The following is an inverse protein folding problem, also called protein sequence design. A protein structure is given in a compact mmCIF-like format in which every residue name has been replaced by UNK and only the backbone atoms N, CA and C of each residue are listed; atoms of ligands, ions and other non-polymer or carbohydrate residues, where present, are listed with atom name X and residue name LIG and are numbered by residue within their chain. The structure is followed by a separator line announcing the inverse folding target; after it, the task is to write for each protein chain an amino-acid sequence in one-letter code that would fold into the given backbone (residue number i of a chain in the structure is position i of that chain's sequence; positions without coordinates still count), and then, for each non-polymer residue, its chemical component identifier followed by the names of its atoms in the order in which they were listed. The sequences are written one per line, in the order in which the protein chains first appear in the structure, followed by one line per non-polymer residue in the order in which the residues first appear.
data_IF_030313884438
#
_entry.id   IF_030313884438
#
_cell.length_a   1.000
_cell.length_b   1.000
_cell.length_c   1.000
_cell.angle_alpha   90.00
_cell.angle_beta   90.00
_cell.angle_gamma   90.00
#
_symmetry.space_group_name_H-M   'P 1'
#
loop_
_entity.id
_entity.type
_entity.pdbx_description
1 polymer ?
#
# COMPACT_ATOMS: atom_id res chain seq x y z
N UNK A 1 0.53 3.00 -23.70
CA UNK A 1 0.42 3.25 -22.00
C UNK A 1 1.26 3.72 -21.10
N UNK A 2 1.05 5.00 -20.86
CA UNK A 2 2.39 5.86 -20.29
C UNK A 2 2.89 5.23 -19.20
N UNK A 3 4.67 5.09 -19.42
CA UNK A 3 5.06 4.64 -18.55
C UNK A 3 5.33 4.91 -16.81
N UNK A 4 4.96 5.99 -16.67
CA UNK A 4 4.24 6.17 -15.59
C UNK A 4 3.21 5.26 -14.86
N UNK A 5 1.84 4.59 -15.72
CA UNK A 5 1.39 4.32 -14.93
C UNK A 5 2.07 2.47 -14.59
N UNK A 6 2.68 2.17 -15.39
CA UNK A 6 3.63 0.84 -14.59
C UNK A 6 4.55 1.00 -13.02
N UNK A 7 4.60 2.54 -12.88
CA UNK A 7 5.16 2.05 -11.74
C UNK A 7 4.25 2.43 -10.08
N UNK A 8 3.00 2.94 -11.14
CA UNK A 8 1.42 2.89 -10.14
C UNK A 8 1.46 1.55 -9.97
N UNK A 9 1.43 0.59 -10.97
CA UNK A 9 1.39 -0.55 -10.80
C UNK A 9 1.99 -1.27 -10.27
N UNK A 10 3.29 -1.34 -10.40
CA UNK A 10 4.56 -1.28 -8.59
C UNK A 10 4.16 -1.19 -7.44
N UNK A 11 3.86 0.01 -7.64
CA UNK A 11 3.32 0.00 -5.98
C UNK A 11 2.07 -0.14 -5.71
N UNK A 12 1.22 -0.63 -6.58
CA UNK A 12 0.23 -1.31 -6.36
C UNK A 12 0.50 -3.02 -5.66
N UNK A 13 0.97 -3.50 -6.46
CA UNK A 13 1.96 -4.52 -6.49
C UNK A 13 2.56 -4.64 -5.01
N UNK A 14 3.65 -3.86 -4.56
CA UNK A 14 4.05 -4.04 -3.40
C UNK A 14 3.39 -3.90 -2.59
N UNK A 15 2.15 -3.15 -2.49
CA UNK A 15 1.59 -2.70 -1.38
C UNK A 15 0.94 -4.03 -0.95
N UNK A 16 -0.01 -4.67 -1.97
CA UNK A 16 -0.84 -5.63 -2.14
C UNK A 16 0.06 -6.59 -1.99
N UNK A 17 1.13 -6.76 -2.19
CA UNK A 17 2.06 -8.04 -1.45
C UNK A 17 2.22 -8.21 0.39
N UNK A 18 2.52 -6.66 0.48
CA UNK A 18 2.53 -6.49 1.68
C UNK A 18 1.18 -6.74 3.24
N UNK A 19 0.23 -6.60 2.61
CA UNK A 19 -0.77 -6.57 3.05
C UNK A 19 -1.34 -8.20 3.27
N UNK A 20 -1.36 -9.21 1.85
CA UNK A 20 -1.35 -9.99 1.99
C UNK A 20 -0.80 -11.27 2.64
N UNK A 21 0.50 -10.68 2.19
CA UNK A 21 1.86 -12.13 2.60
C UNK A 21 2.14 -12.31 4.25
N UNK A 22 1.37 -11.20 4.61
CA UNK A 22 1.64 -11.56 6.34
C UNK A 22 0.63 -13.03 6.74
N UNK A 23 -0.15 -13.29 5.87
CA UNK A 23 -1.70 -14.55 6.03
C UNK A 23 -0.73 -15.66 6.46
N UNK A 24 0.59 -16.13 5.07
CA UNK A 24 1.26 -16.83 5.25
C UNK A 24 2.23 -17.13 6.38
N UNK A 25 2.45 -15.86 7.09
CA UNK A 25 3.38 -15.52 7.83
C UNK A 25 3.08 -15.92 9.40
N UNK A 26 2.29 -15.82 9.18
CA UNK A 26 1.12 -16.07 10.94
C UNK A 26 2.34 -16.87 11.80
N UNK A 27 2.26 -18.23 11.18
CA UNK A 27 2.60 -18.98 12.34
C UNK A 27 3.91 -18.73 12.40
N UNK A 28 4.97 -18.31 11.65
CA UNK A 28 6.20 -17.49 11.26
C UNK A 28 6.66 -16.46 12.82
N UNK A 29 5.75 -15.80 12.73
CA UNK A 29 5.40 -14.36 13.61
C UNK A 29 4.78 -14.78 14.76
N UNK A 30 3.85 -15.70 15.14
CA UNK A 30 3.63 -16.24 16.53
C UNK A 30 4.73 -16.91 17.31
N UNK A 31 5.10 -17.89 16.27
CA UNK A 31 6.43 -18.76 17.20
C UNK A 31 7.60 -17.56 17.59
N UNK A 32 8.34 -17.07 16.61
CA UNK A 32 9.52 -15.65 17.15
C UNK A 32 8.75 -14.94 17.74
N UNK A 33 7.57 -14.17 17.97
CA UNK A 33 7.23 -13.46 18.96
C UNK A 33 7.05 -14.09 20.18
N UNK A 34 6.40 -14.94 20.37
CA UNK A 34 5.95 -15.74 21.21
C UNK A 34 4.62 -15.60 21.69
N UNK A 35 3.92 -15.53 20.51
CA UNK A 35 2.32 -14.83 20.75
C UNK A 35 1.64 -15.97 20.25
N UNK A 36 0.16 -15.99 20.57
CA UNK A 36 -0.46 -17.28 20.42
C UNK A 36 -0.98 -16.92 18.39
N UNK A 37 -1.51 -18.08 18.02
CA UNK A 37 -1.95 -17.42 16.22
C UNK A 37 -3.22 -16.21 16.22
N UNK A 38 -4.34 -16.35 17.05
CA UNK A 38 -5.50 -15.48 17.25
C UNK A 38 -4.74 -14.61 17.04
N UNK A 39 -3.80 -14.30 18.23
CA UNK A 39 -3.26 -13.02 18.31
C UNK A 39 -2.54 -12.35 17.13
N UNK A 40 -1.35 -13.52 16.80
CA UNK A 40 -0.80 -13.04 15.12
C UNK A 40 -2.17 -12.85 14.01
N UNK A 41 -3.78 -13.37 13.73
CA UNK A 41 -4.53 -13.14 13.23
C UNK A 41 -4.59 -11.66 13.39
N UNK A 42 -4.56 -10.97 15.05
CA UNK A 42 -5.17 -9.73 14.54
C UNK A 42 -3.93 -8.83 13.80
N UNK A 43 -3.57 -8.68 13.67
CA UNK A 43 -2.28 -8.03 12.62
C UNK A 43 -3.33 -8.23 11.05
N UNK A 44 -3.76 -8.69 10.81
CA UNK A 44 -4.34 -8.63 9.58
C UNK A 44 -5.50 -7.46 10.12
N UNK A 45 -6.45 -8.13 10.98
CA UNK A 45 -7.45 -6.97 11.37
C UNK A 45 -7.10 -5.62 11.66
N UNK A 46 -5.83 -5.76 12.21
CA UNK A 46 -5.98 -4.00 12.13
C UNK A 46 -5.38 -3.07 11.30
N UNK A 47 -4.64 -4.24 10.40
CA UNK A 47 -3.96 -3.45 9.11
C UNK A 47 -5.60 -2.69 8.24
N UNK A 48 -6.43 -3.90 8.37
CA UNK A 48 -7.86 -4.01 7.61
C UNK A 48 -8.83 -2.89 7.88
N UNK A 49 -8.10 -2.56 9.21
CA UNK A 49 -8.90 -1.21 10.17
C UNK A 49 -8.37 -0.40 9.73
N UNK A 50 -7.16 0.18 9.93
CA UNK A 50 -6.01 0.97 9.01
C UNK A 50 -6.45 1.76 8.26
N UNK A 51 -6.60 0.40 7.01
CA UNK A 51 -7.21 0.77 5.36
C UNK A 51 -8.41 1.47 5.27
N UNK A 52 -9.39 0.55 6.44
CA UNK A 52 -11.11 1.11 6.17
C UNK A 52 -11.12 2.71 6.92
N UNK A 53 -10.71 2.88 7.61
CA UNK A 53 -10.61 4.32 8.64
C UNK A 53 -9.46 5.07 7.82
N UNK A 54 -8.52 4.84 7.66
CA UNK A 54 -7.64 5.46 7.16
C UNK A 54 -7.35 5.88 5.94
N UNK A 55 -8.29 5.47 4.72
CA UNK A 55 -8.79 5.88 3.50
C UNK A 55 -8.92 7.33 3.55
N UNK A 56 -11.04 6.99 3.96
CA UNK A 56 -11.36 7.89 3.87
C UNK A 56 -10.86 9.09 4.91
N UNK A 57 -10.12 9.27 6.00
CA UNK A 57 -9.97 10.01 6.53
C UNK A 57 -8.59 10.77 6.11
N UNK A 58 -7.81 10.33 5.68
CA UNK A 58 -6.45 10.66 5.31
C UNK A 58 -6.56 11.34 3.87
N UNK A 59 -7.81 11.08 3.01
CA UNK A 59 -7.89 11.17 1.68
C UNK A 59 -8.32 12.80 2.11
N UNK A 60 -9.50 13.08 2.96
CA UNK A 60 -10.06 14.38 3.29
C UNK A 60 -8.98 15.37 3.70
N UNK A 61 -8.03 14.72 4.93
CA UNK A 61 -7.06 15.64 4.86
C UNK A 61 -5.93 15.87 3.87
N UNK A 62 -6.02 14.95 2.63
CA UNK A 62 -4.71 15.42 1.73
C UNK A 62 -5.03 16.01 0.87
N UNK A 63 -6.79 16.72 0.63
CA UNK A 63 -7.20 16.66 -0.75
C UNK A 63 -6.66 17.91 -1.14
N UNK A 64 -6.12 19.05 -0.18
CA UNK A 64 -5.61 20.02 -0.73
C UNK A 64 -3.75 20.18 -1.27
N UNK A 65 -3.36 18.63 -0.80
CA UNK A 65 -1.39 18.62 -1.42
C UNK A 65 -1.71 17.64 -3.06
N UNK A 66 -0.63 18.20 -3.26
CA UNK A 66 -0.25 18.04 -5.27
C UNK A 66 -0.31 16.50 -5.33
N UNK A 67 -0.68 15.96 -6.10
CA UNK A 67 -0.51 14.46 -6.40
C UNK A 67 0.31 13.92 -6.36
N UNK A 68 1.81 14.23 -7.12
CA UNK A 68 3.19 13.63 -7.15
C UNK A 68 3.81 13.44 -5.66
N UNK A 69 3.06 15.28 -4.69
CA UNK A 69 4.31 15.02 -3.32
C UNK A 69 3.07 13.62 -2.27
N UNK A 70 1.96 13.32 -2.81
CA UNK A 70 1.41 12.72 -1.62
C UNK A 70 1.68 11.46 -2.06
N UNK A 71 1.64 10.99 -3.31
CA UNK A 71 2.30 9.45 -4.01
C UNK A 71 3.37 9.39 -3.39
N UNK A 72 4.62 10.27 -3.32
CA UNK A 72 5.51 10.27 -2.56
C UNK A 72 6.07 9.70 -1.36
N UNK A 73 5.05 10.97 -0.68
CA UNK A 73 5.03 10.82 0.94
C UNK A 73 4.26 9.39 1.52
N UNK A 74 3.09 8.91 0.94
CA UNK A 74 2.21 7.62 0.88
C UNK A 74 3.36 6.54 0.47
N UNK A 75 4.18 6.28 -0.17
CA UNK A 75 5.19 5.62 -1.05
C UNK A 75 6.32 5.34 0.44
N UNK A 76 6.77 6.90 0.90
CA UNK A 76 7.78 6.62 1.96
C UNK A 76 7.06 6.19 3.20
N UNK A 77 5.75 6.68 3.81
CA UNK A 77 5.22 6.23 4.92
C UNK A 77 5.14 4.80 4.59
N UNK A 78 4.97 4.40 3.24
CA UNK A 78 4.68 2.40 3.10
C UNK A 78 5.90 1.81 3.35
N UNK A 79 7.44 2.35 2.83
CA UNK A 79 8.54 1.75 3.19
C UNK A 79 9.04 2.00 4.36
N UNK A 80 8.74 3.42 5.53
CA UNK A 80 9.40 3.27 6.42
C UNK A 80 8.09 2.13 7.42
N UNK A 81 6.83 2.23 7.09
CA UNK A 81 6.16 1.12 7.87
C UNK A 81 6.60 -0.61 7.39
N UNK A 82 6.67 -0.58 6.51
CA UNK A 82 7.51 -2.23 6.29
C UNK A 82 8.77 -2.49 6.35
N UNK A 83 9.96 -1.37 6.68
CA UNK A 83 11.04 -1.06 7.49
C UNK A 83 11.03 -1.04 8.73
N UNK A 84 9.99 -0.51 9.43
CA UNK A 84 9.61 -1.04 10.69
C UNK A 84 9.18 -1.99 11.30
N UNK A 85 8.38 -2.97 10.20
CA UNK A 85 7.78 -3.88 11.00
C UNK A 85 8.93 -4.95 10.81
N UNK A 86 9.99 -5.18 9.75
CA UNK A 86 11.03 -5.64 9.41
C UNK A 86 12.62 -5.61 10.50
N UNK A 87 11.99 -4.31 11.45
CA UNK A 87 12.66 -4.30 12.46
C UNK A 87 12.32 -4.23 14.07
N UNK A 88 11.18 -5.26 14.21
CA UNK A 88 10.17 -5.01 14.75
C UNK A 88 10.66 -6.10 15.98
N UNK A 89 10.76 -5.71 16.91
CA UNK A 89 11.31 -7.06 18.50
C UNK A 89 10.19 -7.43 19.14
N UNK A 90 9.54 -6.88 18.87
CA UNK A 90 7.82 -7.51 19.66
C UNK A 90 6.61 -6.97 18.88
N UNK A 91 5.39 -7.76 19.27
CA UNK A 91 3.65 -7.29 18.98
C UNK A 91 3.30 -6.18 18.61
N UNK A 92 3.60 -5.46 19.98
CA UNK A 92 3.03 -3.64 19.75
C UNK A 92 3.69 -3.03 18.59
N UNK A 93 5.04 -3.26 18.53
CA UNK A 93 5.65 -2.35 17.52
C UNK A 93 5.40 -3.16 15.76
N UNK A 94 5.23 -3.60 15.98
CA UNK A 94 4.54 -4.41 14.47
C UNK A 94 3.33 -4.12 14.39
N UNK A 95 2.07 -3.79 15.29
CA UNK A 95 1.22 -3.43 15.27
C UNK A 95 1.36 -1.73 14.42
N UNK A 96 1.96 -1.57 15.31
CA UNK A 96 2.09 0.28 14.97
C UNK A 96 2.82 0.15 13.85
N UNK A 97 3.70 -0.58 13.11
CA UNK A 97 4.44 -0.67 12.36
C UNK A 97 2.83 -1.00 10.84
N UNK A 98 2.42 -1.52 11.28
CA UNK A 98 1.34 -2.11 10.20
C UNK A 98 0.29 -1.49 10.31
N UNK A 99 -0.31 -0.65 11.19
CA UNK A 99 -1.21 0.89 10.92
C UNK A 99 -0.56 1.94 10.35
N UNK A 100 0.70 2.45 10.55
CA UNK A 100 1.19 3.05 9.60
C UNK A 100 1.50 2.70 8.18
N UNK A 101 1.79 1.81 7.51
CA UNK A 101 1.49 1.25 6.62
C UNK A 101 -0.22 0.51 5.92
N UNK A 102 -0.71 0.72 6.53
CA UNK A 102 -2.31 0.55 6.02
C UNK A 102 -2.85 1.80 5.90
N UNK A 103 -1.97 2.76 6.69
CA UNK A 103 -2.32 4.30 6.20
C UNK A 103 -1.78 4.76 4.63
N UNK A 104 -0.63 4.32 4.35
CA UNK A 104 -0.43 4.46 2.84
C UNK A 104 -1.71 4.17 1.79
N UNK A 105 -1.54 2.62 2.23
CA UNK A 105 -2.10 1.79 1.19
C UNK A 105 -3.66 2.36 0.93
N UNK A 106 -4.64 2.47 2.11
CA UNK A 106 -6.10 3.11 1.85
C UNK A 106 -6.11 4.31 1.13
N UNK A 107 -4.89 5.05 0.97
CA UNK A 107 -4.77 6.43 0.02
C UNK A 107 -4.15 6.55 -0.74
N UNK A 108 -3.62 5.77 -0.95
CA UNK A 108 -2.42 5.30 -2.11
C UNK A 108 -3.51 5.11 -3.41
N UNK A 109 -4.34 4.41 -3.32
CA UNK A 109 -5.13 3.45 -3.95
C UNK A 109 -6.57 4.27 -4.58
N UNK A 110 -6.95 5.07 -3.63
CA UNK A 110 -7.99 6.09 -4.11
C UNK A 110 -7.15 7.48 -5.10
N UNK A 111 -6.18 8.13 -4.65
CA UNK A 111 -5.43 8.82 -5.25
C UNK A 111 -4.84 8.37 -6.44
N UNK A 112 -4.24 6.98 -6.63
CA UNK A 112 -3.68 6.44 -7.57
C UNK A 112 -4.78 6.12 -9.09
N UNK A 113 -5.90 5.75 -8.69
CA UNK A 113 -6.70 5.95 -9.77
C UNK A 113 -7.53 6.66 -10.01
N UNK A 114 -7.54 8.05 -9.87
CA UNK A 114 -7.69 9.11 -10.10
C UNK A 114 -5.94 9.81 -11.26
N UNK A 115 -5.06 9.63 -10.49
CA UNK A 115 -3.65 9.97 -11.68
C UNK A 115 -3.80 8.71 -12.59
N UNK A 116 -3.86 7.85 -12.03
CA UNK A 116 -4.11 6.44 -13.71
C UNK A 116 -4.88 7.00 -14.86
N UNK A 117 -6.22 7.41 -14.51
CA UNK A 117 -7.18 8.01 -15.11
C UNK A 117 -6.72 9.39 -15.95
N UNK A 118 -5.61 10.45 -14.80
CA UNK A 118 -5.15 11.49 -15.65
C UNK A 118 -4.62 11.39 -16.33
N UNK A 119 -3.39 10.58 -16.50
CA UNK A 119 -2.53 9.84 -17.26
C UNK A 119 -2.91 9.48 -18.78
N UNK A 120 -4.18 9.45 -19.01
CA UNK A 120 -4.59 9.26 -20.50
C UNK A 120 -5.72 9.52 -21.37
N UNK A 121 -6.18 9.21 -22.54
CA UNK A 121 -7.08 10.27 -23.39
C UNK A 121 -8.33 9.34 -22.57
N UNK A 122 -9.44 10.15 -22.42
CA UNK A 122 -10.89 9.58 -21.35
C UNK A 122 -11.31 8.53 -22.08
N UNK A 123 -10.75 7.81 -23.03
CA UNK A 123 -11.56 6.30 -23.93
C UNK A 123 -10.92 5.18 -23.16
N UNK A 124 -9.67 5.74 -22.64
CA UNK A 124 -8.37 4.90 -22.13
C UNK A 124 -8.42 4.74 -20.83
N UNK A 125 -9.21 5.67 -20.22
CA UNK A 125 -9.33 5.25 -18.35
C UNK A 125 -9.43 4.29 -17.43
N UNK A 126 -10.68 3.42 -18.14
CA UNK A 126 -10.55 2.23 -17.64
C UNK A 126 -9.49 1.14 -17.66
N UNK A 127 -8.90 0.98 -19.00
CA UNK A 127 -7.71 0.11 -18.67
C UNK A 127 -6.50 0.72 -17.98
N UNK A 128 -6.80 2.41 -18.15
CA UNK A 128 -5.26 2.57 -17.04
C UNK A 128 -5.99 1.99 -15.49
N UNK A 129 -6.80 2.53 -15.08
CA UNK A 129 -7.61 2.02 -13.50
C UNK A 129 -6.94 0.51 -13.88
N UNK A 130 -7.47 0.03 -14.41
CA UNK A 130 -7.83 -2.04 -14.55
C UNK A 130 -6.16 -2.04 -14.81
N UNK A 131 -5.14 -1.86 -15.09
CA UNK A 131 -3.69 -2.20 -15.42
C UNK A 131 -2.83 -1.45 -13.74
N UNK A 132 -3.44 -0.31 -13.57
CA UNK A 132 -2.99 -0.14 -11.93
C UNK A 132 -3.35 -1.20 -11.01
N UNK A 133 -4.68 -1.29 -11.07
CA UNK A 133 -4.79 -2.65 -9.69
C UNK A 133 -4.42 -3.71 -10.59
N UNK A 134 -4.14 -4.10 -11.62
CA UNK A 134 -3.46 -5.47 -11.92
C UNK A 134 -2.37 -5.59 -11.39
N UNK A 135 -1.64 -4.65 -10.92
CA UNK A 135 -0.43 -5.06 -9.96
C UNK A 135 -1.12 -5.58 -8.64
N UNK A 136 -2.39 -5.56 -7.83
CA UNK A 136 -2.96 -6.36 -6.77
C UNK A 136 -2.90 -7.52 -7.19
N UNK A 137 -3.58 -7.87 -8.18
CA UNK A 137 -3.96 -8.95 -8.36
C UNK A 137 -2.89 -9.85 -9.11
N UNK A 138 -1.70 -9.60 -9.68
CA UNK A 138 -0.47 -10.15 -9.50
C UNK A 138 0.51 -10.42 -8.49
N UNK A 139 -0.09 -9.00 -7.58
CA UNK A 139 0.75 -9.29 -6.32
C UNK A 139 0.35 -10.64 -5.43
N UNK A 140 -0.86 -10.89 -5.80
CA UNK A 140 -2.00 -11.84 -4.79
C UNK A 140 -1.11 -13.11 -5.27
N UNK A 141 -1.24 -13.33 -6.62
CA UNK A 141 -0.94 -14.83 -7.67
C UNK A 141 0.76 -14.80 -6.98
N UNK A 142 0.94 -14.14 -7.39
CA UNK A 142 3.07 -14.18 -7.02
C UNK A 142 3.68 -13.80 -5.61
N UNK A 143 3.50 -12.43 -5.43
CA UNK A 143 3.88 -11.59 -4.26
C UNK A 143 3.62 -12.56 -3.15
N UNK A 144 2.60 -12.72 -2.87
CA UNK A 144 2.47 -13.09 -1.60
C UNK A 144 2.48 -14.69 -1.36
N UNK A 145 2.99 -15.42 -2.52
CA UNK A 145 3.80 -16.87 -2.75
C UNK A 145 5.41 -16.98 -2.19
N UNK A 146 6.01 -15.95 -3.12
CA UNK A 146 7.41 -16.17 -3.31
C UNK A 146 7.53 -14.84 -2.18
N UNK A 147 6.81 -14.09 -1.50
CA UNK A 147 7.07 -13.36 -0.16
C UNK A 147 6.73 -14.56 1.23
N UNK A 148 5.46 -15.61 1.18
CA UNK A 148 5.66 -16.15 2.19
C UNK A 148 6.97 -17.26 2.12
N UNK A 149 7.26 -17.80 1.51
CA UNK A 149 7.88 -18.92 0.97
C UNK A 149 9.45 -18.41 1.57
N UNK A 150 9.90 -16.79 0.78
CA UNK A 150 11.30 -16.11 1.89
C UNK A 150 11.33 -15.96 3.08
N UNK A 151 9.78 -15.63 3.54
CA UNK A 151 9.62 -15.61 5.08
C UNK A 151 10.07 -16.80 5.93
N UNK A 152 9.24 -18.02 5.39
CA UNK A 152 9.50 -19.16 6.08
C UNK A 152 10.87 -19.81 5.49
N UNK A 153 11.53 -19.14 4.76
CA UNK A 153 13.01 -19.82 4.51
C UNK A 153 14.20 -19.09 5.15
N UNK A 154 14.20 -17.59 4.99
CA UNK A 154 14.99 -16.81 5.85
C UNK A 154 14.59 -15.55 6.95
N UNK A 155 13.43 -16.17 7.41
CA UNK A 155 12.39 -15.30 8.56
C UNK A 155 11.77 -14.24 7.71
N UNK A 156 10.51 -14.41 8.93
CA UNK A 156 9.24 -13.83 8.19
C UNK A 156 9.38 -11.74 8.52
N UNK A 157 10.50 -11.47 8.79
CA UNK A 157 11.54 -9.93 8.60
C UNK A 157 11.60 -9.75 7.19
N UNK A 158 12.53 -10.77 6.90
CA UNK A 158 13.02 -10.81 5.44
C UNK A 158 12.40 -10.11 4.75
N UNK A 159 11.37 -11.32 3.98
CA UNK A 159 9.94 -10.91 3.66
C UNK A 159 9.49 -9.14 3.71
N UNK A 160 9.38 -8.58 4.62
CA UNK A 160 9.32 -7.26 4.99
C UNK A 160 10.09 -6.53 4.10
N UNK A 161 11.49 -6.68 4.77
CA UNK A 161 12.51 -6.03 3.61
C UNK A 161 12.59 -5.97 2.51
N UNK A 162 12.48 -7.15 1.85
CA UNK A 162 11.97 -6.84 -0.01
C UNK A 162 10.87 -6.29 0.00
N UNK A 163 10.05 -5.93 0.60
CA UNK A 163 8.85 -5.41 0.45
C UNK A 163 8.97 -4.04 0.53
N UNK A 164 9.63 -3.71 1.21
CA UNK A 164 10.14 -2.24 1.64
C UNK A 164 11.08 -1.72 0.43
N UNK A 165 12.10 -2.67 -0.41
CA UNK A 165 12.81 -2.61 -1.37
C UNK A 165 11.73 -2.18 -2.21
N UNK A 166 11.37 -3.23 -2.65
CA UNK A 166 10.02 -2.92 -3.62
C UNK A 166 9.38 -1.84 -3.91
N UNK A 167 9.01 -1.14 -2.48
CA UNK A 167 8.83 0.07 -2.26
C UNK A 167 9.41 1.09 -2.57
N UNK A 168 10.57 0.76 -2.68
CA UNK A 168 12.03 1.99 -3.21
C UNK A 168 12.14 2.26 -4.30
N UNK A 169 11.74 0.95 -5.01
CA UNK A 169 11.57 0.95 -6.83
C UNK A 169 10.85 1.62 -7.21
N UNK A 170 9.43 1.73 -6.81
CA UNK A 170 7.77 2.06 -6.78
C UNK A 170 8.22 3.61 -6.62
N UNK A 171 9.01 3.82 -5.35
CA UNK A 171 8.93 5.51 -4.94
C UNK A 171 9.98 6.23 -6.29
N UNK A 172 10.65 5.35 -6.86
CA UNK A 172 12.10 5.63 -7.33
C UNK A 172 10.95 6.13 -9.22
N UNK A 173 10.41 5.14 -9.33
CA UNK A 173 9.79 5.19 -10.54
C UNK A 173 8.60 6.39 -10.52
N UNK A 174 7.81 7.01 -9.49
CA UNK A 174 7.30 7.92 -8.99
C UNK A 174 7.63 8.85 -9.59
N UNK A 175 9.17 8.93 -8.31
CA UNK A 175 9.24 10.41 -8.38
C UNK A 175 10.29 10.28 -10.20
N UNK A 176 10.27 10.12 -11.00
CA UNK A 176 11.53 9.91 -12.14
C UNK A 176 9.92 10.22 -13.58
N UNK A 177 9.17 9.38 -13.27
CA UNK A 177 8.43 8.76 -14.56
C UNK A 177 7.13 9.91 -13.95
N UNK A 178 5.88 10.05 -13.05
CA UNK A 178 4.84 10.67 -12.35
C UNK A 178 5.60 12.75 -13.11
N UNK A 179 4.55 12.76 -14.13
CA UNK A 179 4.61 14.51 -14.12
C UNK A 179 4.15 15.19 -13.09
N UNK A 180 5.17 16.20 -12.78
CA UNK A 180 4.78 17.66 -11.76
C UNK A 180 3.35 18.48 -12.00
N UNK A 181 2.74 18.40 -12.79
CA UNK A 181 1.98 19.29 -13.65
C UNK A 181 0.51 18.52 -13.11
N UNK A 182 0.37 17.54 -12.78
CA UNK A 182 -0.85 16.78 -12.39
C UNK A 182 -1.72 17.43 -11.32
N UNK A 183 -3.67 17.56 -12.24
CA UNK A 183 -4.21 18.35 -11.68
C UNK A 183 -4.20 18.77 -10.30
N UNK A 184 -4.57 19.32 -9.96
CA UNK A 184 -5.33 19.29 -8.28
C UNK A 184 -6.59 19.00 -8.46
N UNK A 185 -7.18 17.86 -7.61
CA UNK A 185 -9.12 17.68 -7.78
C UNK A 185 -9.65 18.82 -6.67
N UNK A 186 -10.66 19.21 -6.90
CA UNK A 186 -11.01 19.64 -5.96
C UNK A 186 -11.08 18.77 -4.40
N UNK A 187 -10.58 19.78 -3.20
CA UNK A 187 -11.07 19.22 -1.57
C UNK A 187 -12.48 18.62 -1.83
N UNK A 188 -11.94 17.33 -1.79
CA UNK A 188 -13.10 16.46 -1.40
C UNK A 188 -13.81 16.24 0.19
N UNK A 189 -14.82 17.06 0.73
CA UNK A 189 -15.40 16.99 2.31
C UNK A 189 -15.69 15.78 2.43
N UNK A 190 -15.58 15.04 4.20
CA UNK A 190 -15.61 13.62 3.87
C UNK A 190 -17.47 13.86 4.50
N UNK A 191 -18.12 15.28 4.26
CA UNK A 191 -19.73 14.94 3.62
C UNK A 191 -19.92 14.52 2.64
N UNK A 192 -19.23 14.82 1.63
CA UNK A 192 -19.30 14.33 0.01
C UNK A 192 -19.40 12.85 0.26
N UNK A 193 -18.15 12.13 0.87
CA UNK A 193 -17.89 10.53 1.01
C UNK A 193 -19.02 10.07 1.75
N UNK A 194 -20.13 10.58 2.99
CA UNK A 194 -20.68 9.78 3.61
C UNK A 194 -22.14 9.89 2.75
N UNK A 195 -22.05 10.82 1.61
CA UNK A 195 -23.32 11.27 1.09
C UNK A 195 -23.56 10.19 0.03
N UNK A 196 -22.40 9.48 -0.39
CA UNK A 196 -22.46 8.47 -1.85
C UNK A 196 -23.03 7.35 -0.76
N UNK A 197 -22.92 7.11 0.32
CA UNK A 197 -23.56 6.04 0.91
C UNK A 197 -24.98 5.71 1.19
N UNK A 198 -25.97 6.76 1.03
CA UNK A 198 -27.37 7.35 1.17
C UNK A 198 -27.60 8.46 1.25
#
# INVERSE_FOLDING_TARGET
MPLALFALTLAAYAIGTTEFVIVGLLPTVATDLQITLPLAGLIVSVYALGVTFGAPVLTALTGPIARKPLLLGLMALFILGNAGAALSPDYPLLLVARVLSAFAHGVFFSVGATIAADLVPQDKRASAIALMFMGLTVAIVTGVPLGTFIGQTFGWRATFWVVAGLGGIAFAGIALLLPATLSKAPPARLMDQVRVLG
#
